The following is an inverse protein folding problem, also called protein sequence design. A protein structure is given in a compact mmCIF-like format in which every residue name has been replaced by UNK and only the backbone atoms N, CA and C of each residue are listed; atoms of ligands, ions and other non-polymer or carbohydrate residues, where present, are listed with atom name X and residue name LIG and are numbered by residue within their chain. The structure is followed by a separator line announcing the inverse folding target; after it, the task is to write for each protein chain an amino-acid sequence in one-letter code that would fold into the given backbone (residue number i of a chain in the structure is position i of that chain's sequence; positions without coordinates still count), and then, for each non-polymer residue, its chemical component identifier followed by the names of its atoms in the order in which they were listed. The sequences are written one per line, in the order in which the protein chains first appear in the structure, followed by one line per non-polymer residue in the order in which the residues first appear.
data_IF_439101374008
#
_entry.id   IF_439101374008
#
_cell.length_a   1.000
_cell.length_b   1.000
_cell.length_c   1.000
_cell.angle_alpha   90.00
_cell.angle_beta   90.00
_cell.angle_gamma   90.00
#
_symmetry.space_group_name_H-M   'P 1'
#
loop_
_entity.id
_entity.type
_entity.pdbx_description
1 polymer ?
#
# COMPACT_ATOMS: atom_id res chain seq x y z
N UNK A 1 -11.14 -50.68 -1.71
CA UNK A 1 -10.88 -49.99 -1.34
C UNK A 1 -9.13 -49.08 -1.95
N UNK A 2 -9.69 -48.16 -2.69
CA UNK A 2 -8.45 -48.02 -3.48
C UNK A 2 -7.60 -46.97 -2.65
N UNK A 3 -6.23 -47.63 -2.34
CA UNK A 3 -5.18 -46.93 -2.16
C UNK A 3 -4.84 -45.65 -2.85
N UNK A 4 -4.76 -44.76 -2.09
CA UNK A 4 -4.39 -43.64 -2.50
C UNK A 4 -2.88 -43.45 -2.79
N UNK A 5 -2.92 -43.10 -4.06
CA UNK A 5 -1.25 -43.45 -5.26
C UNK A 5 -0.20 -42.15 -4.04
N UNK A 6 0.92 -42.68 -3.64
CA UNK A 6 1.59 -41.78 -2.88
C UNK A 6 1.66 -40.59 -3.38
N UNK A 7 2.06 -40.68 -4.93
CA UNK A 7 1.99 -39.65 -5.35
C UNK A 7 1.23 -38.26 -5.79
N UNK A 8 0.04 -39.09 -5.84
CA UNK A 8 -1.36 -38.13 -5.67
C UNK A 8 -1.64 -37.28 -4.55
N UNK A 9 -1.35 -37.71 -3.36
CA UNK A 9 -1.10 -37.32 -1.59
C UNK A 9 -0.25 -36.22 -1.94
N UNK A 10 1.16 -36.62 -2.38
CA UNK A 10 2.21 -35.65 -2.58
C UNK A 10 1.57 -34.02 -3.37
N UNK A 11 0.91 -34.64 -4.30
CA UNK A 11 0.38 -33.69 -5.56
C UNK A 11 -0.32 -32.48 -4.41
N UNK A 12 -1.29 -33.45 -3.51
CA UNK A 12 -2.57 -32.62 -3.11
C UNK A 12 -1.80 -31.52 -2.00
N UNK A 13 -1.12 -32.11 -1.55
CA UNK A 13 -0.03 -31.62 -0.20
C UNK A 13 0.50 -30.04 -0.85
N UNK A 14 1.58 -30.54 -1.93
CA UNK A 14 2.19 -29.59 -2.17
C UNK A 14 1.24 -28.13 -2.90
N UNK A 15 -0.22 -28.38 -3.53
CA UNK A 15 -1.28 -27.94 -3.87
C UNK A 15 -1.50 -26.57 -2.57
N UNK A 16 -1.64 -27.67 -1.48
CA UNK A 16 -2.30 -26.97 -0.05
C UNK A 16 -1.30 -26.30 0.36
N UNK A 17 -0.13 -26.89 0.11
CA UNK A 17 0.81 -25.56 0.86
C UNK A 17 1.04 -24.37 -0.10
N UNK A 18 0.74 -24.66 -1.41
CA UNK A 18 1.12 -23.28 -1.97
C UNK A 18 -0.13 -22.16 -2.09
N UNK A 19 -1.35 -22.68 -1.98
CA UNK A 19 -2.51 -21.90 -1.71
C UNK A 19 -2.42 -21.43 -0.05
N UNK A 20 -1.77 -21.82 0.91
CA UNK A 20 -1.64 -21.23 2.14
C UNK A 20 -0.56 -20.21 1.89
N UNK A 21 0.54 -20.17 1.09
CA UNK A 21 1.50 -19.33 0.93
C UNK A 21 1.20 -18.22 0.43
N UNK A 22 0.22 -18.41 -0.96
CA UNK A 22 -0.46 -17.39 -1.53
C UNK A 22 -1.45 -16.37 -0.74
N UNK A 23 -2.24 -17.24 0.22
CA UNK A 23 -3.12 -16.38 1.44
C UNK A 23 -2.36 -15.57 2.19
N UNK A 24 -0.92 -16.27 2.88
CA UNK A 24 -0.24 -15.46 3.28
C UNK A 24 0.35 -14.39 3.02
N UNK A 25 0.61 -14.46 1.50
CA UNK A 25 1.33 -13.50 0.59
C UNK A 25 0.38 -12.24 0.31
N UNK A 26 -0.70 -12.59 0.04
CA UNK A 26 -2.08 -11.60 0.18
C UNK A 26 -2.58 -11.04 0.89
N UNK A 27 -2.02 -11.23 2.17
CA UNK A 27 -2.38 -10.86 3.41
C UNK A 27 -1.31 -9.78 3.95
N UNK A 28 0.02 -10.06 3.64
CA UNK A 28 0.55 -9.47 4.15
C UNK A 28 1.08 -8.17 2.58
N UNK A 29 0.54 -8.54 1.45
CA UNK A 29 1.01 -7.92 0.09
C UNK A 29 -0.33 -6.80 0.34
N UNK A 30 -1.58 -6.51 1.56
CA UNK A 30 -2.46 -5.76 1.37
C UNK A 30 -1.71 -3.94 0.91
N UNK A 31 -1.34 -3.77 -0.15
CA UNK A 31 -0.76 -2.94 -0.85
C UNK A 31 -1.81 -1.74 -1.15
N UNK A 32 -1.83 -0.49 -0.77
CA UNK A 32 -2.56 0.78 -1.26
C UNK A 32 -2.79 0.69 -2.48
N UNK A 33 -3.91 0.71 -2.96
CA UNK A 33 -4.39 0.66 -4.13
C UNK A 33 -3.49 2.25 -5.04
N UNK A 34 -2.49 1.75 -5.57
CA UNK A 34 -1.74 3.21 -5.94
C UNK A 34 -2.58 4.15 -7.02
N UNK A 35 -3.71 3.76 -7.60
CA UNK A 35 -4.79 4.58 -8.46
C UNK A 35 -5.43 5.23 -7.29
N UNK A 36 -5.79 5.15 -5.70
CA UNK A 36 -6.25 6.08 -5.10
C UNK A 36 -5.34 6.72 -3.88
N UNK A 37 -4.20 6.55 -3.69
CA UNK A 37 -3.30 6.44 -2.71
C UNK A 37 -1.63 6.50 -3.36
N UNK A 38 -0.39 7.30 -2.74
CA UNK A 38 0.84 7.33 -3.34
C UNK A 38 1.63 8.19 -2.11
N UNK A 39 2.93 7.24 -1.96
CA UNK A 39 3.59 7.58 -1.03
C UNK A 39 4.13 9.02 -1.06
N UNK A 40 5.13 9.83 -0.40
CA UNK A 40 5.66 11.16 -0.03
C UNK A 40 6.59 11.18 -1.42
N UNK A 41 7.32 10.26 -1.93
CA UNK A 41 8.01 10.12 -3.32
C UNK A 41 7.28 10.42 -4.01
N UNK A 42 6.25 9.68 -4.72
CA UNK A 42 5.75 9.45 -5.73
C UNK A 42 4.35 11.14 -5.61
N UNK A 43 4.74 11.71 -4.80
CA UNK A 43 3.95 13.47 -4.79
C UNK A 43 5.26 13.76 -5.09
N UNK A 44 6.68 13.85 -4.86
CA UNK A 44 7.86 14.47 -5.28
C UNK A 44 7.71 14.61 -7.00
N UNK A 45 7.92 13.29 -7.44
CA UNK A 45 7.86 13.14 -8.69
C UNK A 45 6.53 13.19 -9.69
N UNK A 46 5.58 13.16 -9.24
CA UNK A 46 4.64 14.05 -10.13
C UNK A 46 3.97 15.39 -9.67
N UNK A 47 3.84 15.82 -8.35
CA UNK A 47 3.95 17.64 -8.50
C UNK A 47 4.98 18.57 -8.23
N UNK A 48 6.12 18.22 -7.97
CA UNK A 48 7.18 18.74 -7.61
C UNK A 48 7.54 18.69 -6.24
N UNK A 49 7.04 18.66 -5.07
CA UNK A 49 6.46 18.91 -3.92
C UNK A 49 7.65 18.03 -3.23
N UNK A 50 8.59 18.41 -2.50
CA UNK A 50 9.67 17.78 -1.41
C UNK A 50 8.95 16.72 -0.59
N UNK A 51 9.36 15.46 -0.82
CA UNK A 51 8.70 14.30 -0.22
C UNK A 51 8.35 15.05 1.48
N UNK A 52 9.98 15.35 2.05
CA UNK A 52 10.41 15.93 3.26
C UNK A 52 9.53 16.98 3.69
N UNK A 53 8.70 17.89 2.70
CA UNK A 53 7.70 18.56 3.41
C UNK A 53 6.42 18.19 2.91
N UNK A 54 6.34 16.88 2.62
CA UNK A 54 4.64 16.00 2.50
C UNK A 54 4.83 15.28 4.09
N UNK A 55 6.12 14.91 4.07
CA UNK A 55 6.05 14.18 5.19
C UNK A 55 5.91 15.15 6.28
N UNK A 56 6.64 16.14 6.67
CA UNK A 56 6.42 17.22 7.73
C UNK A 56 4.81 17.36 7.69
N UNK A 57 4.35 18.18 6.70
CA UNK A 57 2.91 18.45 6.58
C UNK A 57 2.26 17.19 6.96
N UNK A 58 2.21 16.03 7.16
CA UNK A 58 1.68 15.10 7.42
C UNK A 58 2.10 14.65 8.96
N UNK A 59 2.28 15.90 10.16
CA UNK A 59 2.69 15.02 11.43
C UNK A 59 1.91 16.91 12.36
N UNK A 60 1.21 18.10 11.31
CA UNK A 60 0.52 18.78 11.66
C UNK A 60 -0.32 18.42 11.90
N UNK A 61 -1.18 18.75 13.79
CA UNK A 61 -2.40 18.65 14.22
C UNK A 61 -3.57 18.70 12.86
N UNK A 62 -4.83 17.71 13.25
CA UNK A 62 -5.57 17.95 12.42
C UNK A 62 -6.50 19.09 12.35
N UNK A 63 -6.93 19.92 11.42
CA UNK A 63 -7.24 21.25 11.64
C UNK A 63 -6.24 22.18 11.16
N UNK A 64 -5.52 22.13 11.04
CA UNK A 64 -3.91 22.75 10.53
C UNK A 64 -4.32 23.41 9.12
N UNK A 65 -3.99 24.38 8.94
CA UNK A 65 -4.49 24.42 7.24
C UNK A 65 -3.80 24.34 5.77
N UNK A 66 -2.59 23.70 6.58
CA UNK A 66 -1.41 22.99 5.75
C UNK A 66 -1.20 21.82 6.41
N UNK A 67 -2.20 21.17 6.55
CA UNK A 67 -2.45 19.23 7.60
C UNK A 67 -2.05 18.76 6.04
N UNK A 68 -1.25 17.72 5.92
CA UNK A 68 -1.90 16.34 4.80
C UNK A 68 -2.27 15.47 5.52
N UNK A 69 -3.36 14.73 5.11
CA UNK A 69 -3.79 13.49 5.80
C UNK A 69 -3.10 12.30 5.51
N UNK A 70 -2.14 11.58 6.38
CA UNK A 70 -1.77 9.97 5.68
C UNK A 70 -2.86 8.98 6.47
N UNK A 71 -2.37 7.71 5.85
CA UNK A 71 -2.26 6.13 6.77
C UNK A 71 -0.81 5.77 6.72
N UNK A 72 -0.55 4.94 7.57
CA UNK A 72 -0.04 3.86 7.75
C UNK A 72 -0.54 3.10 7.41
N UNK A 73 0.47 1.87 6.57
CA UNK A 73 -0.06 0.74 5.41
C UNK A 73 1.13 -0.21 5.95
N UNK A 74 1.38 -1.33 6.73
CA UNK A 74 2.12 -2.30 7.39
C UNK A 74 3.18 -1.36 8.27
N UNK A 75 4.83 -1.60 7.72
CA UNK A 75 5.49 -1.80 8.74
C UNK A 75 6.27 0.24 8.86
N UNK A 76 6.33 0.91 8.01
CA UNK A 76 6.64 2.52 8.47
C UNK A 76 5.95 3.53 7.01
N UNK A 77 5.01 2.76 6.44
CA UNK A 77 5.46 3.68 5.04
C UNK A 77 3.70 4.55 5.34
N UNK A 78 4.34 6.12 4.87
CA UNK A 78 2.92 6.77 4.48
C UNK A 78 2.48 6.70 3.43
N UNK A 79 0.87 6.98 3.40
CA UNK A 79 0.13 6.91 2.14
C UNK A 79 -0.85 8.11 2.24
N UNK A 80 -0.63 8.72 1.26
CA UNK A 80 -1.25 9.67 0.71
C UNK A 80 -2.33 9.50 -0.56
N UNK A 81 -3.92 10.09 -0.06
CA UNK A 81 -4.94 10.02 -0.73
C UNK A 81 -4.66 11.19 -2.21
N UNK A 82 -4.52 10.47 -3.19
CA UNK A 82 -4.16 11.01 -4.48
C UNK A 82 -5.20 12.56 -4.75
N UNK A 83 -6.33 12.55 -4.60
CA UNK A 83 -7.46 13.39 -4.53
C UNK A 83 -6.87 14.74 -3.48
N UNK A 84 -6.51 14.20 -2.53
CA UNK A 84 -6.35 15.16 -1.61
C UNK A 84 -4.84 15.62 -1.89
N UNK A 85 -4.45 14.86 -2.02
CA UNK A 85 -2.71 16.05 -2.86
C UNK A 85 -3.21 16.91 -4.02
N UNK A 86 -4.09 16.31 -5.04
CA UNK A 86 -4.46 17.20 -6.12
C UNK A 86 -5.44 18.11 -5.42
N UNK A 87 -6.20 18.50 -4.59
CA UNK A 87 -6.82 19.30 -3.77
C UNK A 87 -5.94 20.37 -3.77
N UNK A 88 -4.66 20.38 -2.58
CA UNK A 88 -4.00 20.75 -2.19
C UNK A 88 -3.01 21.73 -2.95
N UNK A 89 -2.43 20.69 -4.35
CA UNK A 89 -1.79 21.04 -5.18
C UNK A 89 -2.26 21.51 -6.55
N UNK A 90 -3.21 21.54 -7.03
CA UNK A 90 -3.79 21.78 -7.98
C UNK A 90 -3.88 23.23 -8.05
N UNK A 91 -2.72 24.15 -8.31
CA UNK A 91 -2.89 25.53 -8.71
C UNK A 91 -1.12 25.60 -9.26
N UNK A 92 -1.41 25.29 -10.51
CA UNK A 92 -0.22 25.34 -12.06
C UNK A 92 -0.92 25.21 -13.11
N UNK A 93 -1.63 25.43 -13.45
CA UNK A 93 -2.17 25.20 -15.02
C UNK A 93 -2.73 26.34 -15.03
#
# INVERSE_FOLDING_TARGET
MTEQNPKDSLLQTIATLEAKLDFVLDSIMVKPDKSKYMTAKDIQMEFGISHRTVLNRSNFLPGHKKHIPSFQAGDRRKYFERRVIERLFKQNE
#
